data_IF_703622154672
#
_entry.id   IF_703622154672
#
_cell.length_a   1.000
_cell.length_b   1.000
_cell.length_c   1.000
_cell.angle_alpha   90.00
_cell.angle_beta   90.00
_cell.angle_gamma   90.00
#
_symmetry.space_group_name_H-M   'P 1'
#
loop_
_entity.id
_entity.type
_entity.pdbx_description
1 polymer ?
#
# COMPACT_ATOMS: atom_id res chain seq x y z
N UNK A 1 -12.38 -3.49 17.07
CA UNK A 1 -10.84 -3.13 17.38
C UNK A 1 -9.75 -2.67 16.67
N UNK A 2 -9.48 -1.92 16.02
CA UNK A 2 -8.10 -1.22 15.57
C UNK A 2 -8.69 0.14 15.87
N UNK A 3 -8.40 0.62 17.21
CA UNK A 3 -7.12 1.38 17.37
C UNK A 3 -6.02 1.32 16.81
N UNK A 4 -6.21 1.73 15.41
CA UNK A 4 -4.88 2.09 14.32
C UNK A 4 -4.56 3.67 14.74
N UNK A 5 -3.76 3.65 15.23
CA UNK A 5 -2.93 4.56 15.88
C UNK A 5 -3.20 5.55 14.06
N UNK A 6 -3.49 6.76 13.67
CA UNK A 6 -3.51 7.33 12.74
C UNK A 6 -1.69 7.45 12.63
N UNK A 7 -1.28 6.51 11.50
CA UNK A 7 0.19 6.75 11.32
C UNK A 7 0.14 7.32 10.19
N UNK A 8 1.23 7.93 10.81
CA UNK A 8 2.00 9.28 10.15
C UNK A 8 2.78 9.02 9.19
N UNK A 9 2.59 8.32 8.04
CA UNK A 9 3.39 7.53 6.66
C UNK A 9 4.80 8.33 6.43
N UNK A 10 4.93 9.80 6.57
CA UNK A 10 5.95 10.70 6.60
C UNK A 10 6.88 10.42 7.52
N UNK A 11 6.48 9.75 8.82
CA UNK A 11 7.47 9.58 9.64
C UNK A 11 8.28 8.62 10.02
N UNK A 12 7.46 7.31 8.75
CA UNK A 12 8.09 6.04 8.48
C UNK A 12 9.36 5.75 8.20
N UNK A 13 10.27 4.78 8.01
CA UNK A 13 11.69 4.80 7.25
C UNK A 13 10.92 4.21 6.09
N UNK A 14 11.40 4.30 4.95
CA UNK A 14 11.11 3.67 3.60
C UNK A 14 11.26 2.12 3.73
N UNK A 15 11.45 1.90 4.68
CA UNK A 15 11.10 -0.11 4.41
C UNK A 15 9.81 -0.06 4.91
N UNK A 16 9.42 0.31 6.23
CA UNK A 16 8.45 0.64 6.76
C UNK A 16 7.20 1.21 6.52
N UNK A 17 7.52 1.77 5.71
CA UNK A 17 6.21 2.71 4.32
C UNK A 17 6.06 2.17 3.55
N UNK A 18 7.02 1.44 2.86
CA UNK A 18 6.70 0.45 1.50
C UNK A 18 6.03 -0.82 2.66
N UNK A 19 6.02 -1.17 4.01
CA UNK A 19 5.23 -2.55 3.95
C UNK A 19 4.15 -1.68 4.56
N UNK A 20 3.59 -0.60 4.47
CA UNK A 20 2.55 0.01 5.37
C UNK A 20 1.46 0.46 4.25
N UNK A 21 2.54 0.43 3.22
CA UNK A 21 1.62 0.35 1.88
C UNK A 21 1.11 -0.42 1.08
N UNK A 22 2.14 -1.57 1.36
CA UNK A 22 1.48 -2.66 1.09
C UNK A 22 -0.20 -3.29 1.65
N UNK A 23 0.23 -3.21 3.28
CA UNK A 23 -0.91 -3.38 3.66
C UNK A 23 -2.65 -2.55 3.14
N UNK A 24 -2.16 -0.83 2.96
CA UNK A 24 -3.19 -0.39 2.55
C UNK A 24 -3.51 -0.61 1.06
N UNK A 25 -2.44 -1.26 0.06
CA UNK A 25 -3.28 -1.79 -1.44
C UNK A 25 -4.25 -2.78 -1.10
N UNK A 26 -3.83 -4.05 0.41
CA UNK A 26 -4.49 -4.99 0.49
C UNK A 26 -6.02 -4.66 1.05
N UNK A 27 -6.29 -3.39 1.88
CA UNK A 27 -7.33 -2.55 2.19
C UNK A 27 -7.91 -1.94 1.51
N UNK A 28 -7.40 -1.71 0.07
CA UNK A 28 -7.66 -0.61 -0.58
C UNK A 28 -7.70 0.95 -0.04
N UNK A 29 -6.94 1.25 0.55
CA UNK A 29 -6.61 2.70 1.09
C UNK A 29 -6.29 3.70 -0.13
N UNK A 30 -6.87 4.17 -1.15
CA UNK A 30 -6.83 4.97 -2.11
C UNK A 30 -5.44 6.11 -1.33
N UNK A 31 -6.19 6.74 -0.80
CA UNK A 31 -5.51 7.92 -0.14
C UNK A 31 -4.25 7.90 0.64
N UNK A 32 -4.01 6.73 0.95
CA UNK A 32 -2.53 6.68 2.11
C UNK A 32 -1.44 6.13 1.23
N UNK A 33 -2.42 5.47 -0.46
CA UNK A 33 -1.29 5.10 -1.52
C UNK A 33 -0.92 6.53 -2.37
N UNK A 34 -1.85 7.27 -2.24
CA UNK A 34 -1.45 8.51 -3.05
C UNK A 34 -0.17 9.05 -2.52
N UNK A 35 -0.28 9.26 -0.23
CA UNK A 35 0.29 9.77 0.15
C UNK A 35 1.89 8.99 -0.02
N UNK A 36 1.86 7.57 0.46
CA UNK A 36 3.00 7.11 0.34
C UNK A 36 3.81 7.55 -1.13
N UNK A 37 3.09 6.80 -1.75
CA UNK A 37 3.45 7.19 -3.53
C UNK A 37 4.46 8.20 -3.44
N UNK A 38 3.95 9.79 -3.07
CA UNK A 38 4.26 11.16 -2.66
C UNK A 38 5.88 10.94 -1.96
N UNK A 39 5.49 10.62 -0.90
CA UNK A 39 6.57 10.61 0.25
C UNK A 39 7.82 9.95 -0.44
N UNK A 40 7.83 8.49 -0.76
CA UNK A 40 8.80 7.81 -1.33
C UNK A 40 9.45 8.81 -2.81
N UNK A 41 8.82 9.20 -3.42
CA UNK A 41 9.26 9.31 -4.57
C UNK A 41 9.90 11.29 -4.40
N UNK A 42 9.42 11.86 -3.66
CA UNK A 42 10.20 13.34 -2.68
C UNK A 42 11.41 12.66 -2.00
N UNK A 43 11.34 11.50 -1.21
CA UNK A 43 12.94 11.14 -0.67
C UNK A 43 13.86 10.60 -1.80
N UNK A 44 13.38 10.62 -3.23
CA UNK A 44 14.16 10.33 -4.27
C UNK A 44 14.23 8.55 -5.03
N UNK A 45 13.27 7.84 -4.47
CA UNK A 45 13.32 7.16 -5.16
C UNK A 45 12.76 7.39 -6.58
N UNK A 46 13.25 6.33 -7.61
CA UNK A 46 12.50 6.49 -8.73
C UNK A 46 11.24 5.99 -9.11
N UNK A 47 10.67 6.64 -9.86
CA UNK A 47 9.13 6.24 -10.30
C UNK A 47 9.27 4.97 -11.13
N UNK A 48 10.16 4.08 -11.40
CA UNK A 48 10.28 2.48 -11.59
C UNK A 48 10.28 1.59 -10.23
N UNK A 49 11.33 2.41 -9.14
CA UNK A 49 11.44 1.47 -8.21
C UNK A 49 10.13 1.39 -7.22
N UNK A 50 9.67 2.60 -6.95
CA UNK A 50 8.33 2.78 -6.32
C UNK A 50 7.16 1.79 -7.46
N UNK A 51 7.20 1.70 -8.43
CA UNK A 51 6.30 1.04 -8.99
C UNK A 51 6.72 -0.27 -8.87
N UNK A 52 7.35 -0.50 -8.90
CA UNK A 52 8.17 -2.13 -8.96
C UNK A 52 7.88 -2.49 -7.03
N UNK A 53 8.61 -2.11 -6.02
CA UNK A 53 9.00 -2.63 -4.64
C UNK A 53 7.68 -2.28 -3.56
N UNK A 54 6.83 -0.54 -4.36
CA UNK A 54 5.73 -0.54 -2.85
C UNK A 54 4.84 -0.91 -3.75
N UNK A 55 4.41 -0.73 -5.02
CA UNK A 55 2.86 -1.15 -5.78
C UNK A 55 2.74 -2.42 -6.02
N UNK A 56 3.59 -3.50 -7.16
CA UNK A 56 3.57 -4.17 -7.72
C UNK A 56 3.67 -5.09 -7.39
N UNK A 57 4.61 -5.08 -5.93
CA UNK A 57 5.28 -6.47 -4.75
C UNK A 57 3.58 -6.38 -4.03
N UNK A 58 3.10 -5.39 -3.63
CA UNK A 58 1.84 -5.64 -2.75
C UNK A 58 0.83 -5.92 -3.49
N UNK A 59 0.42 -5.61 -4.97
CA UNK A 59 -0.66 -6.04 -5.52
C UNK A 59 -0.69 -7.38 -5.66
N UNK A 60 0.52 -7.98 -5.88
CA UNK A 60 0.94 -9.57 -6.24
C UNK A 60 0.23 -10.22 -5.35
N UNK A 61 0.57 -9.54 -3.61
CA UNK A 61 -0.59 -10.35 -2.94
C UNK A 61 -1.94 -10.23 -3.00
N UNK A 62 -2.06 -9.46 -2.95
CA UNK A 62 -3.84 -9.08 -3.46
C UNK A 62 -4.31 -10.04 -4.62
N UNK A 63 -3.18 -10.30 -5.21
CA UNK A 63 -3.48 -11.13 -6.42
C UNK A 63 -3.82 -12.50 -6.43
N UNK A 64 -2.80 -12.76 -5.37
CA UNK A 64 -2.97 -13.97 -4.86
C UNK A 64 -3.68 -14.72 -4.12
N UNK A 65 -4.30 -13.89 -3.35
CA UNK A 65 -5.29 -14.16 -2.23
C UNK A 65 -6.85 -14.00 -2.90
N UNK A 66 -6.57 -13.27 -3.77
CA UNK A 66 -7.99 -13.11 -4.18
C UNK A 66 -8.26 -14.43 -5.66
N UNK A 67 -7.09 -14.64 -5.97
CA UNK A 67 -7.58 -15.89 -6.66
C UNK A 67 -7.81 -17.43 -5.68
N UNK A 68 -7.41 -16.90 -4.80
CA UNK A 68 -7.02 -18.08 -3.48
C UNK A 68 -8.29 -18.24 -3.01
N UNK A 69 -9.06 -17.36 -2.87
CA UNK A 69 -10.33 -17.13 -2.33
C UNK A 69 -10.14 -16.61 -0.70
N UNK A 70 -8.96 -15.83 -0.17
CA UNK A 70 -8.68 -15.44 0.49
C UNK A 70 -9.63 -14.11 0.87
N UNK A 71 -9.64 -13.50 -0.15
CA UNK A 71 -9.46 -12.13 -0.41
C UNK A 71 -10.56 -11.99 -1.38
N UNK A 72 -11.85 -10.95 -0.70
CA UNK A 72 -12.84 -10.49 -1.95
C UNK A 72 -13.04 -9.49 -1.72
N UNK A 73 -13.11 -8.36 -2.92
CA UNK A 73 -13.80 -7.30 -3.23
C UNK A 73 -14.94 -7.20 -2.87
N UNK A 74 -15.23 -6.01 -1.71
CA UNK A 74 -16.89 -5.96 -1.64
C UNK A 74 -17.23 -5.06 -2.63
N UNK A 75 -18.52 -5.67 -3.32
CA UNK A 75 -19.56 -4.96 -4.49
C UNK A 75 -19.88 -3.55 -4.06
N UNK A 76 -18.81 -2.92 -3.56
CA UNK A 76 -18.99 -1.25 -3.13
C UNK A 76 -18.17 -0.24 -3.76
N UNK A 77 -17.61 -1.04 -5.06
CA UNK A 77 -17.16 0.20 -6.03
C UNK A 77 -18.19 0.86 -6.81
N UNK A 78 -18.42 1.59 -6.44
CA UNK A 78 -19.58 2.53 -6.99
C UNK A 78 -19.30 4.17 -7.13
#
# INVERSE_FOLDING_TARGET
MSDEEDIILAELPDDELVLQMHDDLYDGLKEEIMEGTDILLARGWSAERVLGEALVDGMTVVGIDFRDGILFVPEVLH
#
